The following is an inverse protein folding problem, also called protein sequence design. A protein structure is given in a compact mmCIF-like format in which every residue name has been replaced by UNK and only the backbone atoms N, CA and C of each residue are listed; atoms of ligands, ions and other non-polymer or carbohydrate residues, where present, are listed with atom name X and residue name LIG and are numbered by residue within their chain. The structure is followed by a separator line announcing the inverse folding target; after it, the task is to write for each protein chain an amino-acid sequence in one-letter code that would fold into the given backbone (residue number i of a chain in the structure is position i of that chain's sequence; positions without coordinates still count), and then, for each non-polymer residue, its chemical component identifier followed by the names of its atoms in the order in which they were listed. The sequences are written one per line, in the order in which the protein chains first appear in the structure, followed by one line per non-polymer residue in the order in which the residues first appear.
data_IF_735786001313
#
_entry.id   IF_735786001313
#
_cell.length_a   1.000
_cell.length_b   1.000
_cell.length_c   1.000
_cell.angle_alpha   90.00
_cell.angle_beta   90.00
_cell.angle_gamma   90.00
#
_symmetry.space_group_name_H-M   'P 1'
#
loop_
_entity.id
_entity.type
_entity.pdbx_description
1 polymer ?
#
# COMPACT_ATOMS: atom_id res chain seq x y z
N UNK A 1 10.75 -31.93 -9.74
CA UNK A 1 11.66 -31.33 -8.62
C UNK A 1 10.64 -30.81 -7.54
N UNK A 2 9.97 -29.59 -7.56
CA UNK A 2 9.14 -29.32 -6.45
C UNK A 2 8.45 -29.95 -5.91
N UNK A 3 7.24 -30.77 -6.24
CA UNK A 3 6.38 -31.68 -5.76
C UNK A 3 6.99 -33.03 -5.19
N UNK A 4 8.61 -33.52 -5.85
CA UNK A 4 9.12 -34.45 -5.32
C UNK A 4 9.32 -34.09 -3.86
N UNK A 5 9.71 -33.59 -3.78
CA UNK A 5 10.02 -32.96 -1.86
C UNK A 5 9.66 -32.32 -1.28
N UNK A 6 8.02 -31.58 -1.87
CA UNK A 6 6.82 -31.24 -1.32
C UNK A 6 5.82 -31.15 -1.61
N UNK A 7 5.04 -31.80 -0.22
CA UNK A 7 3.21 -32.39 -0.36
C UNK A 7 2.87 -30.63 -0.49
N UNK A 8 2.85 -30.04 -2.03
CA UNK A 8 1.90 -28.64 -1.56
C UNK A 8 0.73 -28.70 -2.18
N UNK A 9 -0.60 -28.42 -1.36
CA UNK A 9 -2.16 -28.78 -2.09
C UNK A 9 -2.22 -27.47 -2.30
N UNK A 10 -2.50 -26.99 -3.71
CA UNK A 10 -3.00 -25.71 -4.21
C UNK A 10 -4.61 -25.34 -3.61
N UNK A 11 -5.29 -24.30 -3.28
CA UNK A 11 -6.87 -23.78 -3.26
C UNK A 11 -7.13 -24.95 -4.13
N UNK A 12 -7.34 -24.39 -5.49
CA UNK A 12 -8.22 -25.64 -6.36
C UNK A 12 -8.14 -26.85 -6.17
N UNK A 13 -7.17 -27.51 -5.64
CA UNK A 13 -6.89 -28.86 -5.32
C UNK A 13 -7.70 -29.04 -3.53
N UNK A 14 -8.15 -28.18 -3.05
CA UNK A 14 -8.81 -28.33 -1.78
C UNK A 14 -10.30 -28.08 -1.39
N UNK A 15 -11.06 -27.39 -2.91
CA UNK A 15 -12.30 -27.16 -3.09
C UNK A 15 -13.29 -26.63 -1.92
N UNK A 16 -12.45 -25.76 -1.31
CA UNK A 16 -12.87 -25.00 0.53
C UNK A 16 -14.13 -24.46 -0.14
N UNK A 17 -15.10 -24.00 0.70
CA UNK A 17 -16.10 -23.06 0.17
C UNK A 17 -15.92 -21.76 0.72
N UNK A 18 -15.71 -21.36 -0.42
CA UNK A 18 -14.79 -19.66 -0.58
C UNK A 18 -15.64 -18.91 -1.11
N UNK A 19 -16.11 -17.72 -0.68
CA UNK A 19 -16.55 -16.70 -2.09
C UNK A 19 -16.31 -16.72 -3.40
N UNK A 20 -16.86 -16.34 -4.87
CA UNK A 20 -16.55 -15.86 -5.35
C UNK A 20 -16.03 -14.68 -5.59
N UNK A 21 -14.66 -14.38 -6.10
CA UNK A 21 -13.93 -13.32 -5.79
C UNK A 21 -13.99 -11.87 -7.22
N UNK A 22 -14.82 -11.01 -7.27
CA UNK A 22 -15.00 -10.04 -8.28
C UNK A 22 -13.46 -8.96 -7.73
N UNK A 23 -12.96 -8.66 -9.32
CA UNK A 23 -12.02 -7.66 -9.02
C UNK A 23 -12.33 -6.35 -9.86
N UNK A 24 -12.13 -5.48 -9.23
CA UNK A 24 -12.11 -3.72 -9.91
C UNK A 24 -10.81 -3.14 -9.67
N UNK A 25 -10.61 -2.66 -10.75
CA UNK A 25 -9.32 -2.26 -11.42
C UNK A 25 -9.73 -0.78 -11.33
N UNK A 26 -9.15 -0.02 -10.44
CA UNK A 26 -9.91 1.40 -10.60
C UNK A 26 -8.59 2.57 -11.04
N UNK A 27 -8.65 3.21 -11.88
CA UNK A 27 -7.73 4.11 -12.38
C UNK A 27 -8.27 5.69 -12.74
N UNK A 28 -7.30 5.97 -11.63
CA UNK A 28 -7.25 7.70 -11.04
C UNK A 28 -6.28 8.45 -11.95
N UNK A 29 -6.90 9.52 -13.20
CA UNK A 29 -6.12 10.62 -13.87
C UNK A 29 -5.00 11.19 -13.05
N UNK A 30 -3.45 11.08 -13.29
CA UNK A 30 -2.97 12.37 -12.70
C UNK A 30 -3.13 13.63 -12.37
N UNK A 31 -3.42 14.32 -11.33
CA UNK A 31 -3.52 16.01 -11.58
C UNK A 31 -1.98 16.32 -12.05
N UNK A 32 -2.25 17.83 -13.09
CA UNK A 32 -1.51 18.40 -13.23
C UNK A 32 -0.01 18.60 -12.31
N UNK A 33 -0.71 18.77 -11.13
CA UNK A 33 0.40 18.79 -9.78
C UNK A 33 1.15 17.33 -9.96
N UNK A 34 0.70 16.68 -9.82
CA UNK A 34 1.30 15.36 -9.91
C UNK A 34 2.46 15.05 -10.97
N UNK A 35 1.90 15.48 -11.96
CA UNK A 35 3.21 14.69 -13.66
C UNK A 35 4.11 16.46 -13.39
N UNK A 36 3.93 17.50 -12.78
CA UNK A 36 5.17 17.84 -12.86
C UNK A 36 5.69 17.70 -11.48
N UNK A 37 5.45 17.02 -10.67
CA UNK A 37 6.19 16.20 -9.35
C UNK A 37 6.94 15.26 -9.72
N UNK A 38 6.10 14.31 -10.44
CA UNK A 38 6.98 12.79 -11.06
C UNK A 38 8.04 13.43 -12.13
N UNK A 39 8.04 14.78 -12.76
CA UNK A 39 8.57 15.05 -13.81
C UNK A 39 10.25 15.08 -12.70
N UNK A 40 10.05 15.89 -11.69
CA UNK A 40 11.22 17.00 -10.85
C UNK A 40 11.41 15.14 -10.05
N UNK A 41 10.93 14.21 -9.77
CA UNK A 41 11.69 12.99 -9.33
C UNK A 41 12.90 12.47 -10.31
N UNK A 42 12.48 12.61 -11.36
CA UNK A 42 13.47 12.24 -12.92
C UNK A 42 14.29 12.95 -13.02
N UNK A 43 14.15 14.37 -12.63
CA UNK A 43 15.80 15.01 -12.38
C UNK A 43 16.38 14.79 -11.39
N UNK A 44 15.68 14.50 -10.21
CA UNK A 44 16.28 13.81 -8.74
C UNK A 44 16.98 12.56 -9.36
N UNK A 45 16.45 11.71 -9.70
CA UNK A 45 17.17 10.48 -10.32
C UNK A 45 18.81 10.49 -10.94
N UNK A 46 18.29 11.89 -11.98
CA UNK A 46 19.37 11.93 -12.60
C UNK A 46 20.49 12.25 -12.29
N UNK A 47 20.23 13.45 -11.42
CA UNK A 47 21.55 13.76 -10.15
C UNK A 47 21.88 12.71 -9.55
N UNK A 48 21.18 12.09 -8.74
CA UNK A 48 21.07 10.81 -8.12
C UNK A 48 22.39 9.66 -8.73
N UNK A 49 22.41 9.87 -10.11
CA UNK A 49 22.78 8.90 -11.05
C UNK A 49 24.11 9.05 -11.66
N UNK A 50 24.27 10.19 -11.50
CA UNK A 50 25.67 10.99 -11.78
C UNK A 50 26.40 11.20 -10.92
N UNK A 51 25.96 10.82 -9.84
CA UNK A 51 26.89 11.04 -8.67
C UNK A 51 27.45 12.38 -8.33
N UNK A 52 26.49 13.49 -8.62
CA UNK A 52 26.57 14.65 -8.12
C UNK A 52 25.64 14.79 -6.63
N UNK A 53 25.28 14.07 -6.32
CA UNK A 53 24.17 14.41 -5.29
C UNK A 53 24.60 13.52 -4.32
N UNK A 54 25.04 13.24 -2.83
CA UNK A 54 25.28 12.88 -2.03
C UNK A 54 24.27 11.70 -1.09
N UNK A 55 24.74 10.85 -1.32
CA UNK A 55 23.58 9.20 -0.90
C UNK A 55 22.80 9.61 0.17
N UNK A 56 23.39 10.02 1.63
CA UNK A 56 23.23 10.93 2.90
C UNK A 56 21.34 11.68 2.61
N UNK A 57 21.76 12.54 1.56
CA UNK A 57 20.98 13.81 1.34
C UNK A 57 19.70 13.16 0.21
N UNK A 58 20.50 12.43 -0.66
CA UNK A 58 19.31 11.72 -1.68
C UNK A 58 19.51 10.52 -2.64
N UNK A 59 18.92 9.79 -2.47
CA UNK A 59 19.13 8.86 -2.64
C UNK A 59 18.16 7.55 -3.87
N UNK A 60 17.97 6.92 -4.67
CA UNK A 60 16.91 5.93 -5.28
C UNK A 60 15.68 5.47 -4.21
N UNK A 61 16.14 5.20 -2.61
CA UNK A 61 15.17 4.78 -1.76
C UNK A 61 14.51 5.63 -1.62
N UNK A 62 14.46 7.25 -1.39
CA UNK A 62 14.48 8.44 -1.15
C UNK A 62 13.04 8.35 -2.30
N UNK A 63 13.83 8.34 -3.28
CA UNK A 63 13.22 9.35 -4.94
C UNK A 63 11.83 8.07 -4.86
N UNK A 64 12.20 7.04 -4.72
CA UNK A 64 11.27 5.69 -4.76
C UNK A 64 9.77 5.87 -3.67
N UNK A 65 10.09 6.75 -2.59
CA UNK A 65 9.64 6.50 -1.69
C UNK A 65 8.51 7.78 -1.73
N UNK A 66 8.82 8.77 -1.99
CA UNK A 66 8.49 9.78 -2.52
C UNK A 66 7.30 10.01 -3.34
N UNK A 67 8.23 8.75 -4.76
CA UNK A 67 7.32 8.52 -6.20
C UNK A 67 6.04 7.83 -5.53
N UNK A 68 5.95 6.87 -4.42
CA UNK A 68 4.45 6.50 -3.89
C UNK A 68 3.56 6.93 -3.06
N UNK A 69 4.57 7.87 -2.47
CA UNK A 69 3.84 9.52 -1.42
C UNK A 69 2.84 9.75 -2.75
N UNK A 70 3.53 10.21 -3.84
CA UNK A 70 3.07 11.07 -4.54
C UNK A 70 2.08 10.08 -5.46
N UNK A 71 1.98 8.96 -5.86
CA UNK A 71 0.80 8.10 -6.63
C UNK A 71 -0.13 7.81 -5.52
N UNK A 72 0.07 8.24 -4.35
CA UNK A 72 -0.94 8.09 -3.09
C UNK A 72 -1.42 9.23 -3.35
N UNK A 73 -1.20 10.20 -2.51
CA UNK A 73 -1.76 11.40 -2.64
C UNK A 73 -0.41 12.84 -2.62
N UNK A 74 -1.07 13.63 -3.68
CA UNK A 74 -0.15 14.82 -3.37
C UNK A 74 0.37 15.82 -2.15
N UNK A 75 -0.83 15.77 -1.08
CA UNK A 75 -0.94 15.97 0.26
C UNK A 75 -0.12 15.52 1.01
N UNK A 76 0.53 14.65 0.78
CA UNK A 76 1.43 13.75 2.25
C UNK A 76 2.73 14.42 1.90
N UNK A 77 2.51 14.84 0.46
CA UNK A 77 4.45 15.58 -0.06
C UNK A 77 3.84 16.89 0.30
N UNK A 78 2.66 17.78 -0.03
CA UNK A 78 2.77 19.66 0.29
C UNK A 78 1.09 19.45 0.85
N UNK A 79 0.76 19.45 1.71
CA UNK A 79 -0.64 19.78 2.27
C UNK A 79 -1.30 21.09 2.12
N UNK A 80 -0.93 21.94 1.58
CA UNK A 80 -0.87 23.39 1.17
C UNK A 80 -1.89 22.83 -0.46
N UNK A 81 -1.85 21.53 -1.10
CA UNK A 81 -2.24 21.47 -2.27
C UNK A 81 -3.71 21.23 -2.53
N UNK A 82 -4.49 21.81 -3.16
CA UNK A 82 -5.94 21.02 -3.14
C UNK A 82 -6.53 19.57 -3.35
N UNK A 83 -7.50 19.15 -2.82
CA UNK A 83 -8.15 18.24 -2.69
C UNK A 83 -8.74 17.51 -4.16
N UNK A 84 -8.41 17.29 -4.95
CA UNK A 84 -9.00 16.84 -6.27
C UNK A 84 -10.12 15.74 -6.30
N UNK A 85 -11.31 15.78 -6.51
CA UNK A 85 -12.00 14.80 -6.89
C UNK A 85 -11.81 13.49 -7.48
N UNK A 86 -11.24 13.90 -8.71
CA UNK A 86 -10.44 12.68 -9.32
C UNK A 86 -9.38 11.76 -9.23
N UNK A 87 -9.23 12.24 -7.97
CA UNK A 87 -8.00 11.59 -6.62
C UNK A 87 -8.19 10.10 -7.10
N UNK A 88 -7.56 9.51 -6.37
CA UNK A 88 -7.31 8.23 -6.13
C UNK A 88 -8.27 7.49 -4.74
N UNK A 89 -7.79 8.54 -3.71
CA UNK A 89 -8.48 8.36 -2.52
C UNK A 89 -9.78 9.19 -2.51
N UNK A 90 -10.31 10.18 -3.11
CA UNK A 90 -11.87 9.99 -3.74
C UNK A 90 -12.11 9.23 -4.44
N UNK A 91 -11.66 8.50 -5.19
CA UNK A 91 -12.21 7.48 -5.60
C UNK A 91 -12.99 6.12 -5.18
N UNK A 92 -11.43 5.71 -3.96
CA UNK A 92 -11.78 5.23 -2.88
C UNK A 92 -12.49 5.07 -2.14
N UNK A 93 -12.38 6.40 -1.45
CA UNK A 93 -14.00 7.02 -0.49
C UNK A 93 -15.10 6.80 -1.03
N UNK A 94 -15.38 7.63 -2.67
CA UNK A 94 -16.81 6.94 -3.20
C UNK A 94 -17.56 5.30 -3.34
N UNK A 95 -16.42 4.73 -3.25
CA UNK A 95 -16.68 2.95 -3.64
C UNK A 95 -17.28 2.62 -2.45
N UNK A 96 -16.45 3.15 -1.02
CA UNK A 96 -16.34 2.81 0.52
C UNK A 96 -18.11 3.29 0.68
N UNK A 97 -18.78 4.19 0.44
CA UNK A 97 -19.32 4.81 0.75
C UNK A 97 -21.01 4.38 -0.35
N UNK A 98 -20.68 4.00 -1.29
CA UNK A 98 -21.81 2.89 -1.94
C UNK A 98 -22.21 1.81 -0.94
N UNK A 99 -21.04 1.07 -1.25
CA UNK A 99 -20.88 -0.14 -0.42
C UNK A 99 -21.02 -0.15 0.62
N UNK A 100 -21.28 1.10 1.92
CA UNK A 100 -21.49 1.27 2.75
C UNK A 100 -23.21 1.59 2.75
N UNK A 101 -23.42 2.16 1.90
CA UNK A 101 -25.38 2.12 1.89
C UNK A 101 -25.51 1.09 1.03
N UNK A 102 -25.35 0.37 0.13
CA UNK A 102 -25.72 -0.59 -0.42
C UNK A 102 -26.01 -1.83 0.94
N UNK A 103 -25.01 -2.23 1.89
CA UNK A 103 -24.66 -3.26 2.99
C UNK A 103 -25.61 -2.97 3.72
N UNK A 104 -26.45 -1.87 4.18
CA UNK A 104 -26.46 -1.19 5.42
C UNK A 104 -28.10 -2.34 6.22
N UNK A 105 -28.69 -2.62 5.40
CA UNK A 105 -29.74 -3.60 6.01
C UNK A 105 -28.65 -4.80 6.58
N UNK A 106 -27.96 -5.90 5.49
CA UNK A 106 -26.91 -6.74 6.54
C UNK A 106 -25.28 -6.24 7.29
N UNK A 107 -25.64 -4.56 7.56
CA UNK A 107 -24.23 -4.73 8.48
C UNK A 107 -23.08 -4.98 7.74
N UNK A 108 -22.65 -5.17 6.27
CA UNK A 108 -21.48 -5.47 5.59
C UNK A 108 -20.68 -4.26 5.87
N UNK A 109 -19.57 -5.12 5.91
CA UNK A 109 -18.08 -4.59 6.44
C UNK A 109 -17.06 -4.39 4.82
N UNK A 110 -15.81 -3.72 5.52
CA UNK A 110 -15.03 -3.78 4.38
C UNK A 110 -13.74 -3.42 5.12
N UNK A 111 -12.79 -3.57 4.48
CA UNK A 111 -11.16 -3.53 4.72
C UNK A 111 -10.39 -2.61 4.20
N UNK A 112 -9.75 -1.41 4.32
CA UNK A 112 -9.11 -0.69 3.87
C UNK A 112 -7.27 -0.82 3.85
N UNK A 113 -6.32 -1.47 2.96
CA UNK A 113 -5.42 -1.41 3.14
C UNK A 113 -4.61 -0.05 2.93
N UNK A 114 -3.61 0.50 3.40
CA UNK A 114 -3.01 1.35 3.26
C UNK A 114 -1.82 1.12 3.62
N UNK A 115 -0.45 0.87 3.40
CA UNK A 115 1.19 0.57 3.94
C UNK A 115 1.66 2.09 3.84
N UNK A 116 1.48 2.92 2.85
CA UNK A 116 2.05 3.87 2.68
C UNK A 116 1.05 5.23 3.96
N UNK A 117 1.32 6.49 4.30
CA UNK A 117 0.71 7.06 5.48
C UNK A 117 0.00 6.58 6.35
N UNK A 118 0.17 5.45 7.09
CA UNK A 118 0.00 5.13 8.19
C UNK A 118 0.55 6.50 9.55
N UNK A 119 -1.29 6.16 10.12
CA UNK A 119 -1.11 7.18 11.72
C UNK A 119 -0.14 7.07 12.47
N UNK A 120 1.26 7.77 12.60
CA UNK A 120 2.10 7.67 14.02
C UNK A 120 2.01 7.45 15.31
N UNK A 121 2.08 6.40 15.86
CA UNK A 121 2.23 6.44 17.09
C UNK A 121 3.02 7.50 17.80
N UNK A 122 2.18 8.88 18.52
CA UNK A 122 2.49 9.97 18.78
C UNK A 122 3.92 9.19 19.74
N UNK A 123 4.66 9.70 19.48
CA UNK A 123 6.16 9.58 20.45
C UNK A 123 5.44 9.71 21.69
N UNK A 124 5.52 8.42 22.24
CA UNK A 124 5.34 8.59 24.02
C UNK A 124 6.89 9.27 24.53
N UNK A 125 6.68 10.61 24.93
CA UNK A 125 7.45 11.43 25.65
C UNK A 125 9.10 10.48 25.92
N UNK A 126 9.73 10.02 24.99
CA UNK A 126 10.99 9.44 25.10
C UNK A 126 12.26 10.13 25.61
N UNK A 127 11.92 11.63 25.30
CA UNK A 127 13.50 12.39 25.45
C UNK A 127 13.89 12.23 26.92
N UNK A 128 12.84 11.71 28.08
CA UNK A 128 13.56 12.32 29.52
C UNK A 128 13.65 11.49 29.93
N UNK A 129 14.13 10.18 29.54
CA UNK A 129 15.21 8.91 30.19
C UNK A 129 16.13 8.55 30.13
N UNK A 130 17.13 9.43 29.29
CA UNK A 130 18.58 8.86 29.01
C UNK A 130 19.21 10.35 29.65
N UNK A 131 18.68 11.22 30.74
CA UNK A 131 19.57 11.79 30.88
C UNK A 131 18.59 12.21 32.59
N UNK A 132 18.95 11.61 33.12
CA UNK A 132 18.21 11.90 35.02
C UNK A 132 18.57 12.57 35.67
N UNK A 133 18.28 14.48 34.77
CA UNK A 133 18.96 15.36 35.28
C UNK A 133 17.76 16.40 35.98
N UNK A 134 17.40 16.60 37.55
CA UNK A 134 16.38 17.29 37.84
C UNK A 134 16.22 18.83 37.17
N UNK A 135 16.93 19.38 36.65
CA UNK A 135 17.39 21.01 36.18
C UNK A 135 16.33 20.50 34.76
N UNK A 136 17.07 19.91 34.34
CA UNK A 136 16.08 19.76 32.54
C UNK A 136 14.55 19.40 33.06
N UNK A 137 14.34 18.35 33.32
CA UNK A 137 12.40 18.06 33.88
C UNK A 137 11.74 19.62 34.33
N UNK A 138 12.46 20.49 34.99
CA UNK A 138 11.83 21.47 35.69
C UNK A 138 11.85 22.61 34.03
N UNK A 139 12.79 22.49 32.93
CA UNK A 139 12.72 23.45 32.23
C UNK A 139 11.56 22.28 31.14
N UNK A 140 11.77 21.86 30.96
CA UNK A 140 10.75 20.54 30.14
C UNK A 140 9.01 21.40 30.27
N UNK A 141 8.86 21.26 31.58
CA UNK A 141 7.17 21.50 32.24
C UNK A 141 6.76 23.33 32.24
N UNK A 142 8.10 23.91 31.66
CA UNK A 142 7.74 25.19 31.63
C UNK A 142 7.62 25.91 30.37
N UNK A 143 8.34 25.09 29.30
CA UNK A 143 7.93 25.48 27.61
C UNK A 143 6.78 24.77 27.21
N UNK A 144 5.82 25.52 26.76
CA UNK A 144 4.78 24.70 25.92
C UNK A 144 5.37 24.34 24.90
N UNK A 145 6.10 23.84 24.29
CA UNK A 145 6.38 23.25 22.86
C UNK A 145 4.82 23.61 22.24
N UNK A 146 4.72 24.02 21.13
CA UNK A 146 3.72 24.28 20.33
C UNK A 146 3.17 22.31 20.01
N UNK A 147 1.84 21.92 20.25
CA UNK A 147 1.84 20.37 19.29
C UNK A 147 2.13 20.59 18.14
N UNK A 148 2.98 20.10 17.39
CA UNK A 148 3.14 19.97 16.31
C UNK A 148 1.78 19.98 15.53
N UNK A 149 1.26 20.81 14.28
CA UNK A 149 -0.37 20.15 13.31
C UNK A 149 0.08 18.83 13.02
N UNK A 150 -0.92 18.13 13.29
CA UNK A 150 -1.22 16.31 12.96
C UNK A 150 -1.13 16.47 11.80
N UNK A 151 -0.22 16.36 11.30
CA UNK A 151 0.15 15.96 10.16
C UNK A 151 -0.42 15.24 8.93
N UNK A 152 -0.97 15.52 7.98
CA UNK A 152 -1.56 15.03 6.99
C UNK A 152 -1.65 13.39 6.86
N UNK A 153 -2.84 12.70 6.96
CA UNK A 153 -2.86 10.76 6.93
C UNK A 153 -3.64 10.65 6.28
N UNK A 154 -3.76 9.89 5.31
CA UNK A 154 -4.39 9.42 4.19
C UNK A 154 -5.44 8.96 4.80
N UNK A 155 -5.33 7.99 5.94
CA UNK A 155 -6.07 7.96 7.06
C UNK A 155 -6.95 8.46 7.90
N UNK A 156 -6.98 9.67 7.95
CA UNK A 156 -7.63 10.39 8.65
C UNK A 156 -8.91 11.66 7.70
N UNK A 157 -8.16 11.50 6.44
CA UNK A 157 -8.72 12.06 5.58
C UNK A 157 -10.12 11.70 4.92
N UNK A 158 -9.54 10.12 4.70
CA UNK A 158 -10.62 9.28 4.65
C UNK A 158 -11.90 8.95 5.31
N UNK A 159 -11.71 8.85 6.79
CA UNK A 159 -12.64 9.11 7.91
C UNK A 159 -13.04 10.38 8.17
N UNK A 160 -12.45 11.12 7.79
CA UNK A 160 -13.30 13.28 7.11
C UNK A 160 -14.22 12.53 6.46
N UNK A 161 -13.91 12.52 5.43
CA UNK A 161 -14.86 12.41 4.31
C UNK A 161 -15.85 11.49 4.16
N UNK A 162 -15.64 10.20 4.85
CA UNK A 162 -17.00 9.26 5.38
C UNK A 162 -17.43 9.88 6.24
N UNK A 163 -17.40 10.64 7.14
CA UNK A 163 -18.26 11.17 8.54
C UNK A 163 -19.13 12.31 7.71
N UNK A 164 -18.15 13.39 6.92
CA UNK A 164 -18.97 14.18 6.50
C UNK A 164 -20.29 13.99 4.81
N UNK A 165 -20.12 12.38 4.69
CA UNK A 165 -20.96 12.20 4.14
C UNK A 165 -21.66 10.87 4.54
N UNK A 166 -21.98 11.49 5.94
CA UNK A 166 -22.60 10.60 7.02
C UNK A 166 -22.49 9.38 7.36
N UNK A 167 -21.31 8.68 7.84
CA UNK A 167 -20.98 7.84 8.03
C UNK A 167 -21.08 7.79 9.54
N UNK A 168 -21.06 7.07 10.59
CA UNK A 168 -21.27 7.79 12.01
C UNK A 168 -19.25 6.83 12.14
N UNK A 169 -18.84 7.87 13.24
CA UNK A 169 -17.53 7.60 12.83
C UNK A 169 -17.24 6.32 14.28
N UNK A 170 -18.05 5.94 15.07
CA UNK A 170 -17.88 4.70 15.33
C UNK A 170 -18.04 4.05 14.71
N UNK A 171 -18.48 3.72 13.28
CA UNK A 171 -18.14 2.72 12.67
C UNK A 171 -16.79 2.56 11.53
N UNK A 172 -15.95 3.35 11.29
CA UNK A 172 -14.60 3.75 11.21
C UNK A 172 -13.64 3.49 11.98
N UNK A 173 -12.40 2.71 12.11
CA UNK A 173 -11.64 2.15 12.84
C UNK A 173 -10.33 1.90 12.13
N UNK A 174 -9.47 2.56 12.93
CA UNK A 174 -8.08 2.14 12.26
C UNK A 174 -6.99 0.96 13.22
N UNK A 175 -6.70 0.06 12.46
CA UNK A 175 -5.94 -1.10 13.61
C UNK A 175 -5.18 -0.93 14.21
N UNK A 176 -4.35 0.52 14.23
CA UNK A 176 -3.32 0.95 14.54
C UNK A 176 -3.79 1.66 16.02
N UNK A 177 -4.84 1.48 16.90
CA UNK A 177 -5.44 2.44 17.93
C UNK A 177 -6.00 0.97 18.77
N UNK A 178 -5.62 0.03 18.15
CA UNK A 178 -6.22 -1.71 19.11
C UNK A 178 -3.91 -2.00 19.18
N UNK A 179 -3.50 -1.75 20.26
CA UNK A 179 -2.22 -1.98 20.67
C UNK A 179 -2.02 -3.02 20.99
N UNK A 180 -2.97 -3.43 21.69
CA UNK A 180 -2.98 -4.83 22.73
C UNK A 180 -3.57 -5.83 21.79
N UNK A 181 -3.56 -7.42 22.02
CA UNK A 181 -3.95 -8.02 21.74
C UNK A 181 -5.74 -8.72 22.29
N UNK A 182 -6.16 -8.05 23.05
CA UNK A 182 -7.32 -7.48 23.67
C UNK A 182 -8.47 -6.93 23.16
N UNK A 183 -7.48 -5.42 22.75
CA UNK A 183 -8.04 -4.53 22.01
C UNK A 183 -8.22 -5.27 20.39
N UNK A 184 -7.30 -5.44 20.31
CA UNK A 184 -7.51 -6.73 18.83
C UNK A 184 -8.49 -7.33 18.78
N UNK A 185 -8.99 -8.35 19.32
CA UNK A 185 -10.02 -9.01 19.41
C UNK A 185 -11.41 -8.52 19.66
N UNK A 186 -11.28 -7.64 20.49
CA UNK A 186 -12.36 -6.59 20.77
C UNK A 186 -12.92 -6.08 19.53
N UNK A 187 -11.79 -5.40 18.40
CA UNK A 187 -12.36 -4.63 17.24
C UNK A 187 -12.61 -5.82 16.12
N UNK A 188 -11.88 -6.81 16.44
CA UNK A 188 -12.48 -8.18 15.65
C UNK A 188 -13.85 -8.54 15.56
N UNK A 189 -14.36 -8.36 17.32
CA UNK A 189 -15.43 -8.69 17.42
C UNK A 189 -16.74 -7.81 16.74
N UNK A 190 -16.02 -6.30 17.12
CA UNK A 190 -16.75 -5.23 16.46
C UNK A 190 -16.99 -5.42 15.11
N UNK A 191 -16.04 -5.56 14.16
CA UNK A 191 -16.18 -5.88 12.37
C UNK A 191 -17.25 -6.83 12.32
N UNK A 192 -16.96 -8.33 12.72
CA UNK A 192 -17.53 -9.30 12.78
C UNK A 192 -19.18 -9.39 12.49
N UNK A 193 -19.63 -8.56 13.89
CA UNK A 193 -20.61 -7.93 14.12
C UNK A 193 -21.60 -6.45 13.57
N UNK A 194 -20.44 -6.13 12.44
CA UNK A 194 -21.05 -5.03 11.86
C UNK A 194 -21.10 -3.79 12.55
N UNK A 195 -20.13 -3.38 14.09
CA UNK A 195 -20.74 -2.08 14.16
C UNK A 195 -19.38 -1.30 13.69
N UNK A 196 -18.21 -1.72 13.38
CA UNK A 196 -17.02 -1.40 12.70
C UNK A 196 -17.42 -1.83 11.03
N UNK A 197 -17.65 -1.22 10.18
CA UNK A 197 -18.53 -1.15 9.16
C UNK A 197 -16.76 -0.81 7.91
N UNK A 198 -16.16 -0.39 8.40
CA UNK A 198 -14.94 0.19 7.99
C UNK A 198 -13.73 0.36 8.56
N UNK A 199 -12.87 -0.90 8.32
CA UNK A 199 -11.73 -1.05 9.34
C UNK A 199 -10.49 -0.43 8.41
N UNK A 200 -9.61 0.23 8.63
CA UNK A 200 -8.53 0.84 7.76
C UNK A 200 -7.02 0.43 8.54
N UNK A 201 -6.15 0.32 7.89
CA UNK A 201 -5.13 -0.73 8.20
C UNK A 201 -3.71 -1.07 7.43
N UNK A 202 -2.86 -1.37 8.18
CA UNK A 202 -1.47 -1.40 7.07
C UNK A 202 -1.60 -3.29 7.42
N UNK A 203 -0.91 -3.80 6.11
CA UNK A 203 -0.25 -5.10 5.81
C UNK A 203 0.61 -5.62 6.84
N UNK A 204 1.36 -4.76 7.44
CA UNK A 204 2.14 -5.08 8.80
C UNK A 204 1.04 -5.50 9.66
N UNK A 205 -0.03 -4.69 10.05
CA UNK A 205 -0.92 -5.26 11.35
C UNK A 205 -1.78 -5.73 11.38
N UNK A 206 -2.14 -5.68 10.03
CA UNK A 206 -4.07 -7.23 9.44
C UNK A 206 -3.19 -8.12 8.37
N UNK A 207 -2.03 -8.19 7.64
CA UNK A 207 -1.47 -9.31 6.93
C UNK A 207 -1.65 -10.60 7.39
N UNK A 208 -1.53 -10.78 8.94
CA UNK A 208 -1.76 -11.94 9.31
C UNK A 208 -2.84 -11.72 11.09
N UNK A 209 -3.20 -13.23 11.04
CA UNK A 209 -3.82 -13.14 12.17
C UNK A 209 -5.07 -12.31 12.84
N UNK A 210 -5.92 -11.92 11.18
CA UNK A 210 -7.04 -10.61 11.55
C UNK A 210 -7.95 -11.42 11.24
N UNK A 211 -9.11 -12.16 12.26
CA UNK A 211 -10.39 -12.90 11.67
C UNK A 211 -11.49 -12.35 11.77
N UNK A 212 -11.94 -11.34 10.78
CA UNK A 212 -13.23 -10.67 10.27
C UNK A 212 -13.69 -10.84 9.13
N UNK A 213 -13.48 -12.00 8.41
CA UNK A 213 -14.14 -12.32 7.35
C UNK A 213 -16.05 -12.20 7.42
N UNK A 214 -16.78 -12.72 8.38
CA UNK A 214 -17.93 -13.00 8.41
C UNK A 214 -19.03 -11.51 7.74
N UNK A 215 -18.88 -10.99 7.77
CA UNK A 215 -19.51 -9.64 7.29
C UNK A 215 -18.51 -8.99 5.97
N UNK A 216 -18.16 -9.80 5.64
CA UNK A 216 -16.43 -8.78 4.46
C UNK A 216 -17.20 -8.62 3.06
N UNK A 217 -17.64 -7.70 2.66
CA UNK A 217 -18.03 -7.86 1.04
C UNK A 217 -16.92 -6.97 0.10
N UNK A 218 -15.87 -6.67 1.12
CA UNK A 218 -15.20 -5.17 0.00
C UNK A 218 -13.81 -5.17 0.39
N UNK A 219 -12.81 -5.51 -0.15
CA UNK A 219 -11.45 -5.35 0.20
C UNK A 219 -10.43 -4.04 -0.61
N UNK A 220 -9.94 -3.22 -0.20
CA UNK A 220 -9.82 -1.86 -0.67
C UNK A 220 -8.25 -1.87 -0.60
N UNK A 221 -7.33 -2.26 -1.95
CA UNK A 221 -5.65 -2.20 -1.96
C UNK A 221 -6.13 -0.74 -2.07
N UNK A 222 -5.58 0.27 -1.40
CA UNK A 222 -5.22 2.17 -1.99
C UNK A 222 -3.79 2.17 -2.17
N UNK A 223 -3.46 1.41 -1.79
CA UNK A 223 -1.83 1.02 -2.55
C UNK A 223 -1.49 -0.20 -2.77
N UNK A 224 0.03 -0.70 -3.78
CA UNK A 224 0.46 -1.98 -3.88
C UNK A 224 2.20 -2.13 -2.73
N UNK A 225 1.98 -3.03 -2.32
CA UNK A 225 2.86 -3.10 -1.31
C UNK A 225 4.01 -4.29 -2.61
N UNK A 226 5.02 -4.33 -2.03
CA UNK A 226 6.44 -4.57 -3.01
C UNK A 226 6.29 -6.09 -2.95
N UNK A 227 5.72 -6.91 -2.64
CA UNK A 227 5.66 -8.76 -2.60
C UNK A 227 4.06 -8.91 -3.02
N UNK A 228 4.41 -9.96 -4.09
CA UNK A 228 2.57 -10.92 -4.52
C UNK A 228 2.54 -11.16 -2.97
N UNK A 229 3.18 -11.84 -2.09
CA UNK A 229 2.90 -12.83 -1.06
C UNK A 229 2.11 -11.32 0.09
N UNK A 230 2.26 -10.50 -0.04
CA UNK A 230 1.60 -9.47 0.83
C UNK A 230 0.06 -9.24 0.08
N UNK A 231 0.26 -8.85 -1.14
CA UNK A 231 -1.21 -8.99 -1.60
C UNK A 231 -2.10 -10.42 -1.41
N UNK A 232 -1.59 -11.49 -1.59
CA UNK A 232 -2.20 -12.75 -1.36
C UNK A 232 -2.50 -12.97 -0.26
N UNK A 233 -1.82 -12.55 0.80
CA UNK A 233 -2.20 -12.39 2.25
C UNK A 233 -3.33 -11.18 2.52
N UNK A 234 -3.12 -10.33 2.01
CA UNK A 234 -4.50 -9.78 1.89
C UNK A 234 -5.42 -10.05 1.35
N UNK A 235 -5.72 -10.55 0.15
CA UNK A 235 -6.88 -11.30 -0.56
C UNK A 235 -7.42 -12.34 0.19
N UNK A 236 -6.37 -13.32 1.47
CA UNK A 236 -6.70 -13.76 2.02
C UNK A 236 -7.50 -13.84 3.31
N UNK A 237 -7.95 -12.48 3.75
CA UNK A 237 -8.85 -11.95 4.46
C UNK A 237 -10.33 -12.02 4.33
N UNK A 238 -10.61 -11.80 2.86
CA UNK A 238 -11.65 -11.67 2.58
C UNK A 238 -12.53 -13.06 1.55
N UNK A 239 -11.65 -13.69 1.08
CA UNK A 239 -11.43 -14.76 -0.22
C UNK A 239 -11.00 -16.29 1.23
N UNK A 240 -11.85 -16.21 2.02
CA UNK A 240 -12.00 -17.48 3.35
C UNK A 240 -13.22 -17.61 3.53
N UNK A 241 -13.13 -19.05 4.26
CA UNK A 241 -14.13 -19.65 5.08
C UNK A 241 -15.07 -19.00 5.92
N UNK A 242 -16.11 -18.86 5.53
CA UNK A 242 -17.08 -18.43 7.17
C UNK A 242 -17.10 -16.89 6.81
N UNK A 243 -16.93 -16.65 5.66
CA UNK A 243 -17.26 -15.50 5.01
C UNK A 243 -18.98 -15.79 4.29
N UNK A 244 -20.04 -14.85 5.07
CA UNK A 244 -21.44 -15.32 5.09
C UNK A 244 -21.78 -14.48 3.10
N UNK A 245 -21.17 -13.35 2.68
CA UNK A 245 -21.64 -13.24 1.42
C UNK A 245 -21.19 -14.41 0.44
N UNK A 246 -21.74 -14.25 -0.76
CA UNK A 246 -21.53 -15.33 -2.29
C UNK A 246 -20.53 -14.84 -2.66
N UNK A 247 -20.77 -13.59 -3.19
CA UNK A 247 -19.55 -12.83 -3.66
C UNK A 247 -19.00 -11.32 -3.28
N UNK A 248 -17.53 -11.51 -3.17
CA UNK A 248 -16.55 -10.27 -2.50
C UNK A 248 -16.36 -9.58 -3.45
N UNK A 249 -16.20 -8.50 -3.58
CA UNK A 249 -15.08 -7.67 -4.37
C UNK A 249 -13.52 -6.86 -3.30
N UNK A 250 -12.66 -7.34 -4.58
CA UNK A 250 -11.56 -6.80 -4.16
C UNK A 250 -11.03 -5.43 -5.64
N UNK A 251 -10.89 -4.43 -4.86
CA UNK A 251 -10.97 -3.02 -5.38
C UNK A 251 -9.19 -2.67 -5.69
N UNK A 252 -8.73 -2.46 -6.57
CA UNK A 252 -7.36 -2.01 -6.93
C UNK A 252 -7.06 -0.64 -7.18
N UNK A 253 -6.23 0.08 -6.58
CA UNK A 253 -6.39 1.74 -7.08
C UNK A 253 -5.46 1.57 -7.89
N UNK A 254 -5.19 2.74 -8.61
CA UNK A 254 -3.74 3.27 -9.57
C UNK A 254 -4.13 4.62 -9.88
N UNK A 255 -3.00 5.23 -9.71
CA UNK A 255 -2.97 6.39 -10.25
C UNK A 255 -2.18 6.69 -11.55
N UNK A 256 -2.37 6.43 -12.60
CA UNK A 256 -2.02 6.45 -14.31
C UNK A 256 -0.70 7.20 -13.98
N UNK A 257 0.39 6.52 -15.07
CA UNK A 257 1.36 7.64 -14.87
C UNK A 257 2.43 8.08 -13.98
N UNK A 258 2.05 7.62 -12.76
CA UNK A 258 2.90 7.57 -11.58
C UNK A 258 3.70 6.04 -10.95
N UNK A 259 3.84 6.59 -10.20
CA UNK A 259 5.22 4.85 -9.39
C UNK A 259 4.08 3.56 -9.13
N UNK A 260 2.66 4.15 -8.90
CA UNK A 260 1.87 3.22 -8.26
C UNK A 260 1.47 1.61 -9.73
N UNK A 261 1.54 2.73 -10.87
CA UNK A 261 0.97 1.79 -12.10
C UNK A 261 2.49 0.61 -11.94
N UNK A 262 3.54 1.34 -12.24
CA UNK A 262 4.70 0.97 -12.19
C UNK A 262 5.17 -0.36 -11.25
N UNK A 263 4.69 -0.04 -9.97
CA UNK A 263 4.47 -1.34 -8.73
C UNK A 263 3.79 -2.23 -8.99
N UNK A 264 2.49 -1.84 -9.39
CA UNK A 264 1.64 -2.39 -10.15
C UNK A 264 2.05 -3.83 -10.91
N UNK A 265 2.55 -3.82 -11.71
CA UNK A 265 3.07 -3.99 -13.14
C UNK A 265 4.60 -4.90 -12.55
N UNK A 266 5.23 -4.63 -11.76
CA UNK A 266 6.51 -5.21 -10.60
C UNK A 266 5.94 -6.63 -10.10
N UNK A 267 4.92 -5.83 -9.46
CA UNK A 267 4.11 -7.41 -8.85
C UNK A 267 3.98 -8.31 -9.35
N UNK A 268 2.65 -7.94 -10.60
CA UNK A 268 2.29 -9.06 -11.65
C UNK A 268 3.09 -9.74 -12.04
N UNK A 269 4.13 -9.01 -12.59
CA UNK A 269 6.00 -9.85 -13.07
C UNK A 269 6.29 -10.65 -12.35
N UNK A 270 6.22 -10.41 -10.92
CA UNK A 270 6.90 -11.35 -10.06
C UNK A 270 5.84 -12.52 -9.49
N UNK A 271 4.74 -12.24 -9.32
CA UNK A 271 3.34 -13.15 -9.60
C UNK A 271 3.55 -14.44 -10.71
N UNK A 272 3.48 -13.59 -11.67
CA UNK A 272 3.84 -14.88 -13.10
C UNK A 272 4.65 -15.57 -12.98
N UNK A 273 6.17 -15.29 -12.52
CA UNK A 273 7.57 -15.79 -11.80
C UNK A 273 6.83 -16.97 -10.59
N UNK A 274 6.42 -16.78 -10.02
CA UNK A 274 6.07 -17.62 -9.06
C UNK A 274 5.09 -18.78 -9.00
N UNK A 275 4.12 -18.26 -10.02
CA UNK A 275 3.53 -19.23 -10.68
C UNK A 275 3.57 -20.18 -11.44
N UNK A 276 4.84 -19.57 -12.15
CA UNK A 276 5.85 -20.78 -13.21
C UNK A 276 6.45 -22.00 -12.22
N UNK A 277 7.09 -21.29 -11.49
CA UNK A 277 7.58 -22.15 -10.39
C UNK A 277 6.31 -23.23 -10.01
N UNK A 278 5.28 -22.71 -9.40
CA UNK A 278 4.30 -23.51 -8.74
C UNK A 278 3.69 -24.45 -9.98
N UNK A 279 3.52 -24.04 -10.93
CA UNK A 279 2.82 -25.13 -12.19
C UNK A 279 4.05 -25.57 -13.10
N UNK A 280 4.09 -26.73 -12.92
CA UNK A 280 5.12 -27.89 -13.55
C UNK A 280 4.97 -27.85 -14.98
N UNK A 281 4.62 -26.60 -15.94
CA UNK A 281 4.34 -26.79 -17.32
C UNK A 281 5.60 -25.62 -17.86
N UNK A 282 6.63 -26.72 -18.52
CA UNK A 282 8.10 -26.30 -19.46
C UNK A 282 9.20 -25.75 -18.53
N UNK A 283 10.30 -26.48 -18.62
CA UNK A 283 11.57 -25.72 -17.70
C UNK A 283 11.80 -24.54 -18.56
N UNK A 284 11.61 -23.14 -17.97
CA UNK A 284 12.79 -21.65 -17.50
C UNK A 284 13.85 -22.32 -17.61
N UNK A 285 14.87 -21.88 -18.68
CA UNK A 285 16.16 -22.18 -18.33
C UNK A 285 16.99 -20.97 -18.03
N UNK A 286 16.43 -19.56 -17.79
CA UNK A 286 16.71 -18.63 -17.20
C UNK A 286 15.85 -17.72 -16.35
N UNK A 287 16.02 -17.68 -14.67
CA UNK A 287 15.66 -17.11 -13.81
C UNK A 287 16.01 -15.62 -13.14
N UNK A 288 15.32 -14.95 -13.45
CA UNK A 288 15.89 -13.24 -13.17
C UNK A 288 14.84 -12.88 -11.67
N UNK A 289 15.11 -12.38 -10.36
CA UNK A 289 15.22 -12.32 -9.46
C UNK A 289 15.14 -11.13 -9.23
N UNK A 290 14.02 -9.67 -9.36
CA UNK A 290 13.59 -8.32 -9.35
C UNK A 290 13.59 -8.04 -7.63
N UNK A 291 14.67 -8.53 -7.09
CA UNK A 291 14.29 -8.39 -5.47
C UNK A 291 15.11 -6.63 -4.69
N UNK A 292 14.19 -5.82 -5.66
CA UNK A 292 15.05 -4.35 -5.18
C UNK A 292 13.48 -3.85 -4.57
N UNK A 293 13.69 -2.81 -3.56
CA UNK A 293 13.62 -2.12 -2.88
C UNK A 293 13.00 -0.62 -3.33
N UNK A 294 13.83 -0.57 -3.82
CA UNK A 294 13.92 0.53 -5.02
C UNK A 294 14.06 0.29 -6.34
N UNK A 295 12.92 1.45 -7.33
CA UNK A 295 13.21 1.16 -8.61
C UNK A 295 14.87 1.48 -9.13
N UNK A 296 15.47 1.21 -10.31
CA UNK A 296 16.06 1.51 -10.78
C UNK A 296 16.13 2.85 -11.96
N UNK A 297 17.28 3.62 -11.81
CA UNK A 297 17.25 5.13 -12.31
C UNK A 297 16.60 4.78 -14.12
N UNK A 298 16.32 3.46 -14.56
CA UNK A 298 15.78 2.88 -16.23
C UNK A 298 14.44 2.84 -15.29
N UNK A 299 13.87 2.24 -14.80
CA UNK A 299 12.82 2.37 -14.56
C UNK A 299 11.98 3.62 -14.21
N UNK A 300 12.75 4.14 -13.30
CA UNK A 300 12.29 5.70 -12.58
C UNK A 300 12.03 6.59 -14.76
N UNK A 301 12.79 6.46 -14.93
CA UNK A 301 12.91 7.30 -16.27
C UNK A 301 11.76 6.95 -17.58
N UNK A 302 11.94 5.57 -17.39
CA UNK A 302 10.97 5.12 -17.73
C UNK A 302 9.43 5.29 -17.92
N UNK A 303 9.32 5.48 -16.36
CA UNK A 303 7.88 5.79 -16.13
C UNK A 303 7.51 7.19 -16.30
N UNK A 304 8.58 8.07 -16.10
CA UNK A 304 8.31 9.28 -16.29
C UNK A 304 8.02 9.88 -17.69
N UNK A 305 8.95 8.88 -18.96
CA UNK A 305 8.57 9.00 -19.77
C UNK A 305 7.42 8.63 -20.50
N UNK A 306 6.71 7.61 -20.13
CA UNK A 306 5.56 7.07 -20.35
C UNK A 306 5.81 6.01 -21.52
N UNK A 307 7.00 5.52 -21.54
CA UNK A 307 7.73 4.78 -23.04
C UNK A 307 8.53 3.31 -22.36
N UNK A 308 7.72 2.26 -22.31
CA UNK A 308 8.71 1.04 -22.00
C UNK A 308 9.51 0.57 -23.05
N UNK A 309 10.04 1.01 -23.88
CA UNK A 309 11.43 1.15 -24.21
C UNK A 309 12.49 1.59 -24.02
N UNK A 310 12.45 3.09 -23.50
CA UNK A 310 13.36 3.41 -22.16
C UNK A 310 14.07 2.24 -21.62
N UNK A 311 13.27 1.86 -21.06
CA UNK A 311 13.92 0.60 -20.40
C UNK A 311 14.43 -0.32 -20.86
N UNK A 312 13.89 -1.29 -21.52
CA UNK A 312 14.33 -2.06 -22.41
C UNK A 312 16.20 -1.64 -23.37
N UNK A 313 16.01 -0.10 -23.51
CA UNK A 313 17.33 0.65 -24.30
C UNK A 313 18.20 0.51 -23.36
N UNK A 314 17.82 1.40 -21.83
CA UNK A 314 18.72 1.39 -20.95
C UNK A 314 19.38 -0.15 -20.61
N UNK A 315 18.39 -1.20 -19.73
CA UNK A 315 18.96 -2.81 -19.82
C UNK A 315 19.95 -3.32 -20.59
N UNK A 316 19.60 -2.65 -22.04
CA UNK A 316 20.22 -3.34 -23.43
C UNK A 316 21.92 -2.57 -23.14
N UNK A 317 21.40 -1.22 -22.68
CA UNK A 317 22.70 -1.02 -22.99
C UNK A 317 24.08 -1.25 -21.57
N UNK A 318 23.50 -1.58 -20.71
CA UNK A 318 24.58 -1.93 -19.60
C UNK A 318 24.66 -3.32 -19.87
N UNK A 319 23.87 -4.61 -20.38
CA UNK A 319 24.08 -5.92 -21.27
C UNK A 319 24.98 -5.38 -22.13
N UNK A 320 25.29 -4.61 -23.17
CA UNK A 320 26.25 -4.33 -24.24
C UNK A 320 27.55 -3.93 -23.18
N UNK A 321 27.51 -3.10 -22.78
CA UNK A 321 28.75 -2.51 -21.71
C UNK A 321 28.98 -3.67 -20.47
N UNK A 322 28.43 -4.50 -20.05
CA UNK A 322 28.69 -6.28 -19.31
C UNK A 322 29.89 -7.04 -19.82
N UNK A 323 28.90 -7.08 -21.38
CA UNK A 323 29.45 -8.05 -22.35
C UNK A 323 31.16 -7.52 -23.02
N UNK A 324 30.88 -5.77 -23.05
CA UNK A 324 31.92 -5.64 -23.61
C UNK A 324 33.34 -5.43 -22.65
N UNK A 325 33.11 -5.59 -21.51
CA UNK A 325 34.42 -6.02 -20.26
C UNK A 325 34.73 -7.59 -20.20
N UNK A 326 33.73 -8.44 -21.26
CA UNK A 326 34.19 -9.21 -20.83
C UNK A 326 34.99 -10.75 -22.06
N UNK A 327 35.50 -9.41 -22.73
CA UNK A 327 36.59 -9.33 -24.15
C UNK A 327 37.93 -9.10 -23.50
#
# INVERSE_FOLDING_TARGET
MFKEIADIKTADQLHLPTPQVEYHNIVAQPTEQQQEMVKALSERASLVHSGTVDPSQDNMLKITSDGRKLGLDQRIINQLLPDEPGTKVNQCVNNIMQIWRDGEADKLTQLVFCDISTPQARPAKKVAKELDNPTLHALEDAVPLDEPEPAFTVYEDIRQKLIAQGVPAEQIAFIHEANTEVRKKELFSKVRTGQVRVLLGSTAKMGAGTNVQDRLVALHDLDCPWRPGDLAQRKGRIERQGNQNETVHVYRYVTEGTFDAYLWQTVENKQKFISQIMTSKSPVRSCDDVDETALSFAEIKALCAGDPRIKERMDLDVDVARLKLMK
#
